data_IF_591001880972
#
_entry.id   IF_591001880972
#
_cell.length_a   1.000
_cell.length_b   1.000
_cell.length_c   1.000
_cell.angle_alpha   90.00
_cell.angle_beta   90.00
_cell.angle_gamma   90.00
#
_symmetry.space_group_name_H-M   'P 1'
#
loop_
_entity.id
_entity.type
_entity.pdbx_description
1 polymer ?
#
# COMPACT_ATOMS: atom_id res chain seq x y z
N UNK A 1 21.27 -44.76 15.44
CA UNK A 1 20.84 -44.13 15.84
C UNK A 1 19.30 -45.25 15.70
N UNK A 2 18.39 -45.37 16.60
CA UNK A 2 17.64 -46.55 16.29
C UNK A 2 16.60 -46.57 15.29
N UNK A 3 16.23 -47.57 14.57
CA UNK A 3 14.91 -47.40 13.80
C UNK A 3 14.17 -46.71 14.02
N UNK A 4 13.15 -46.65 15.65
CA UNK A 4 12.34 -45.31 15.87
C UNK A 4 12.41 -44.31 15.81
N UNK A 5 14.11 -43.97 15.97
CA UNK A 5 14.41 -42.45 16.38
C UNK A 5 14.36 -41.64 14.09
N UNK A 6 14.85 -42.89 13.31
CA UNK A 6 14.95 -42.95 12.23
C UNK A 6 13.57 -42.51 11.50
N UNK A 7 12.36 -43.11 12.36
CA UNK A 7 10.69 -42.70 11.27
C UNK A 7 10.35 -41.63 12.13
N UNK A 8 10.72 -41.52 13.32
CA UNK A 8 10.49 -40.20 14.44
C UNK A 8 10.89 -38.72 13.92
N UNK A 9 12.52 -38.99 13.18
CA UNK A 9 12.86 -37.45 12.51
C UNK A 9 12.26 -37.46 11.32
N UNK A 10 11.88 -38.26 10.53
CA UNK A 10 11.32 -38.46 9.45
C UNK A 10 10.50 -37.76 9.31
N UNK A 11 9.48 -38.02 10.34
CA UNK A 11 7.41 -37.50 10.50
C UNK A 11 7.85 -36.05 10.89
N UNK A 12 8.71 -35.95 11.03
CA UNK A 12 8.54 -34.49 12.11
C UNK A 12 9.21 -33.86 10.38
N UNK A 13 10.51 -34.01 9.77
CA UNK A 13 11.11 -33.32 8.54
C UNK A 13 9.68 -32.88 7.65
N UNK A 14 9.17 -33.99 7.50
CA UNK A 14 7.93 -34.33 6.57
C UNK A 14 6.25 -33.41 7.08
N UNK A 15 6.77 -33.62 8.01
CA UNK A 15 5.36 -32.15 8.64
C UNK A 15 6.11 -30.42 8.75
N UNK A 16 7.37 -30.35 9.27
CA UNK A 16 7.60 -29.12 8.74
C UNK A 16 7.68 -28.36 7.70
N UNK A 17 8.22 -29.12 6.40
CA UNK A 17 8.36 -29.24 4.87
C UNK A 17 6.78 -28.71 4.28
N UNK A 18 6.13 -29.90 5.03
CA UNK A 18 4.59 -29.38 4.89
C UNK A 18 3.80 -28.44 5.23
N UNK A 19 4.09 -28.03 6.34
CA UNK A 19 3.73 -26.51 6.86
C UNK A 19 4.45 -25.60 6.43
N UNK A 20 5.58 -25.30 5.70
CA UNK A 20 6.41 -24.20 4.88
C UNK A 20 5.44 -24.35 3.45
N UNK A 21 5.34 -25.39 2.91
CA UNK A 21 5.17 -25.28 1.61
C UNK A 21 3.66 -24.78 1.83
N UNK A 22 2.70 -25.04 2.87
CA UNK A 22 1.06 -24.51 2.63
C UNK A 22 1.49 -23.30 3.53
N UNK A 23 2.50 -22.54 4.29
CA UNK A 23 2.39 -21.29 4.45
C UNK A 23 2.74 -20.46 3.21
N UNK A 24 4.02 -20.93 2.06
CA UNK A 24 4.29 -20.35 1.23
C UNK A 24 2.87 -20.14 0.19
N UNK A 25 2.29 -21.11 -0.31
CA UNK A 25 0.59 -21.69 -1.13
C UNK A 25 -0.42 -20.43 -0.17
N UNK A 26 -0.52 -20.45 0.74
CA UNK A 26 -1.85 -19.41 1.36
C UNK A 26 -0.79 -18.50 0.74
N UNK A 27 0.24 -17.76 1.48
CA UNK A 27 1.08 -16.57 1.04
C UNK A 27 0.68 -16.54 -0.43
N UNK A 28 0.53 -17.10 -1.10
CA UNK A 28 0.98 -16.73 -2.91
C UNK A 28 -0.43 -17.19 -3.56
N UNK A 29 -1.40 -17.17 -2.73
CA UNK A 29 -2.92 -17.61 -3.19
C UNK A 29 -3.54 -16.67 -3.24
N UNK A 30 -2.84 -15.25 -1.96
CA UNK A 30 -3.76 -14.05 -2.00
C UNK A 30 -3.24 -13.18 -2.70
N UNK A 31 -1.87 -13.42 -3.74
CA UNK A 31 -1.10 -12.09 -4.30
C UNK A 31 -2.00 -12.69 -5.66
N UNK A 32 -2.37 -13.06 -6.29
CA UNK A 32 -2.81 -13.12 -7.80
C UNK A 32 -4.17 -11.86 -7.97
N UNK A 33 -3.92 -11.09 -9.03
CA UNK A 33 -5.30 -9.90 -8.56
C UNK A 33 -6.07 -9.35 -7.88
N UNK A 34 -5.95 -9.19 -6.53
CA UNK A 34 -6.64 -8.44 -5.46
C UNK A 34 -6.52 -6.50 -5.58
N UNK A 35 -5.51 -6.10 -6.64
CA UNK A 35 -5.00 -5.10 -6.11
C UNK A 35 -4.39 -4.53 -7.41
N UNK A 36 -4.36 -3.10 -7.96
CA UNK A 36 -3.70 -2.05 -9.18
C UNK A 36 -3.51 -1.27 -8.30
N UNK A 37 -2.07 -1.01 -8.48
CA UNK A 37 -1.58 0.19 -8.56
C UNK A 37 -1.56 1.03 -9.10
N UNK A 38 -2.63 2.13 -9.28
CA UNK A 38 -3.21 2.89 -10.05
C UNK A 38 -2.56 4.09 -10.99
N UNK A 39 -1.76 4.75 -9.46
CA UNK A 39 -0.49 6.20 -9.70
C UNK A 39 0.30 6.02 -8.76
N UNK A 40 1.41 6.36 -8.21
CA UNK A 40 2.91 6.92 -7.43
C UNK A 40 3.06 8.02 -7.64
N UNK A 41 3.00 9.14 -6.42
CA UNK A 41 4.02 10.09 -6.67
C UNK A 41 5.32 9.52 -5.47
N UNK A 42 6.60 10.15 -5.85
CA UNK A 42 7.67 10.25 -4.99
C UNK A 42 8.73 11.28 -5.17
N UNK A 43 8.64 11.88 -3.85
CA UNK A 43 9.19 13.06 -3.33
C UNK A 43 10.69 12.76 -2.77
N UNK A 44 11.10 13.84 -2.80
CA UNK A 44 12.75 13.78 -1.65
C UNK A 44 13.08 14.94 -1.18
N UNK A 45 12.76 15.09 0.02
CA UNK A 45 12.96 17.11 0.73
C UNK A 45 14.11 16.53 1.62
N UNK A 46 15.19 17.18 2.20
CA UNK A 46 15.85 17.17 3.23
C UNK A 46 16.38 15.77 3.69
N UNK A 47 16.38 14.79 3.36
CA UNK A 47 17.28 13.88 3.94
C UNK A 47 15.81 12.77 4.39
N UNK A 48 14.07 12.99 3.75
CA UNK A 48 13.15 12.20 3.76
C UNK A 48 12.85 11.82 2.59
N UNK A 49 12.61 10.55 2.00
CA UNK A 49 12.27 10.15 0.86
C UNK A 49 10.62 9.74 1.16
N UNK A 50 9.31 10.40 0.16
CA UNK A 50 8.35 10.45 0.68
C UNK A 50 7.88 9.73 -0.64
N UNK A 51 6.63 8.65 -0.57
CA UNK A 51 6.12 7.83 -1.83
C UNK A 51 4.76 7.73 -1.36
N UNK A 52 3.74 8.07 -2.22
CA UNK A 52 2.31 8.08 -1.96
C UNK A 52 2.16 7.00 -3.10
N UNK A 53 1.27 6.48 -3.27
CA UNK A 53 0.61 4.85 -3.66
C UNK A 53 -1.00 5.21 -3.78
N UNK A 54 -1.53 5.46 -4.96
CA UNK A 54 -2.76 5.05 -4.76
C UNK A 54 -3.23 3.83 -5.70
N UNK A 55 -3.82 2.71 -5.00
CA UNK A 55 -3.87 1.75 -5.05
C UNK A 55 -5.77 1.06 -5.14
N UNK A 56 -5.97 0.81 -6.09
CA UNK A 56 -7.49 -0.04 -6.58
C UNK A 56 -7.28 -1.38 -5.94
N UNK A 57 -8.75 -1.43 -5.37
CA UNK A 57 -8.85 -3.12 -4.94
C UNK A 57 -10.12 -3.09 -4.77
N UNK A 58 -10.60 -4.88 -5.40
CA UNK A 58 -11.67 -5.07 -5.40
C UNK A 58 -12.97 -5.10 -4.38
N UNK A 59 -12.03 -5.47 -2.90
CA UNK A 59 -13.14 -5.03 -1.91
C UNK A 59 -12.09 -4.95 -0.92
N UNK A 60 -12.99 -4.41 0.14
CA UNK A 60 -11.79 -4.39 1.61
C UNK A 60 -12.15 -5.52 2.73
N UNK A 61 -10.93 -6.25 2.31
CA UNK A 61 -10.67 -7.11 3.69
C UNK A 61 -9.26 -6.39 4.47
N UNK A 62 -9.32 -6.34 5.99
CA UNK A 62 -8.73 -5.16 6.54
C UNK A 62 -7.38 -5.87 6.32
N UNK A 63 -7.07 -7.47 6.34
CA UNK A 63 -5.87 -8.18 6.64
C UNK A 63 -5.54 -7.84 5.06
N UNK A 64 -6.08 -8.31 3.86
CA UNK A 64 -5.91 -7.98 2.49
C UNK A 64 -5.56 -6.83 2.06
N UNK A 65 -5.75 -5.59 2.96
CA UNK A 65 -5.77 -3.99 2.56
C UNK A 65 -4.27 -3.72 3.10
N UNK A 66 -3.55 -4.37 4.56
CA UNK A 66 -2.65 -4.30 5.17
C UNK A 66 -1.81 -5.23 4.34
N UNK A 67 -1.99 -6.05 3.59
CA UNK A 67 -1.05 -7.45 3.26
C UNK A 67 -0.94 -6.64 1.76
N UNK A 68 -1.77 -5.73 1.25
CA UNK A 68 -1.22 -5.30 -0.17
C UNK A 68 -0.56 -4.21 0.15
N UNK A 69 -0.05 -3.53 1.05
CA UNK A 69 0.59 -2.27 1.23
C UNK A 69 2.09 -3.09 1.82
N UNK A 70 1.54 -3.98 2.50
CA UNK A 70 3.20 -4.88 2.67
C UNK A 70 3.75 -5.55 2.25
N UNK A 71 3.32 -6.05 0.51
CA UNK A 71 3.90 -6.25 -0.69
C UNK A 71 4.44 -5.38 -1.37
N UNK A 72 3.43 -4.30 -1.84
CA UNK A 72 4.16 -2.99 -2.61
C UNK A 72 5.19 -2.58 -2.09
N UNK A 73 5.21 -2.38 -0.38
CA UNK A 73 6.37 -2.02 0.43
C UNK A 73 7.68 -2.71 -0.71
N UNK A 74 7.39 -4.06 0.17
CA UNK A 74 8.57 -4.90 0.00
C UNK A 74 8.96 -5.16 -1.77
N UNK A 75 8.04 -4.77 -2.61
CA UNK A 75 8.59 -5.21 -3.99
C UNK A 75 9.39 -3.65 -4.19
N UNK A 76 9.07 -2.67 -3.59
CA UNK A 76 9.86 -1.48 -3.86
C UNK A 76 10.96 -1.10 -2.72
N UNK A 77 10.74 -1.98 -1.42
CA UNK A 77 12.53 -2.09 -1.02
C UNK A 77 13.42 -2.80 -1.52
N UNK A 78 13.22 -4.14 -2.62
CA UNK A 78 13.51 -5.07 -3.03
C UNK A 78 14.11 -4.49 -4.70
N UNK A 79 13.72 -3.59 -4.83
CA UNK A 79 14.11 -2.86 -6.14
C UNK A 79 14.93 -1.63 -5.82
N UNK A 80 15.74 -1.92 -4.79
CA UNK A 80 16.64 -0.97 -4.79
C UNK A 80 16.56 0.64 -5.37
N UNK A 81 15.25 0.79 -5.71
CA UNK A 81 15.05 2.59 -5.84
C UNK A 81 15.52 3.60 -4.98
N UNK A 82 14.95 3.24 -3.27
CA UNK A 82 14.99 4.14 -2.62
C UNK A 82 16.12 3.97 -1.90
N UNK A 83 16.61 5.62 -1.42
CA UNK A 83 18.30 5.69 -1.00
C UNK A 83 17.98 4.88 0.64
N UNK A 84 18.09 4.37 1.21
CA UNK A 84 18.06 3.20 2.41
C UNK A 84 18.72 4.38 3.49
N UNK A 85 19.31 4.91 3.22
CA UNK A 85 20.12 5.72 3.94
C UNK A 85 19.53 7.58 4.47
N UNK A 86 18.22 7.29 3.74
CA UNK A 86 17.19 8.30 3.83
C UNK A 86 15.95 7.74 5.43
N UNK A 87 15.27 8.81 5.59
CA UNK A 87 14.24 8.17 6.46
C UNK A 87 13.30 8.18 5.50
N UNK A 88 12.59 7.11 4.78
CA UNK A 88 11.44 6.55 4.08
C UNK A 88 9.90 6.66 4.56
N UNK A 89 8.93 7.65 3.90
CA UNK A 89 7.56 7.32 4.10
C UNK A 89 6.94 6.53 3.31
N UNK A 90 6.03 6.01 3.35
CA UNK A 90 5.10 5.06 2.94
C UNK A 90 3.94 5.73 3.26
N UNK A 91 3.10 5.89 1.86
CA UNK A 91 1.46 6.50 2.24
C UNK A 91 0.54 5.74 1.29
N UNK A 92 0.02 4.65 1.49
CA UNK A 92 -0.96 3.81 0.64
C UNK A 92 -2.02 4.10 1.10
N UNK A 93 -3.12 4.87 -0.63
CA UNK A 93 -4.43 5.45 -0.41
C UNK A 93 -5.07 3.66 -1.21
N UNK A 94 -5.77 3.58 -0.66
CA UNK A 94 -6.28 2.04 -0.70
C UNK A 94 -7.71 2.17 -0.96
N UNK A 95 -8.61 2.55 -2.31
CA UNK A 95 -9.63 2.33 -2.49
C UNK A 95 -10.63 1.20 -3.22
N UNK A 96 -11.64 1.17 -3.13
CA UNK A 96 -12.68 0.07 -4.11
C UNK A 96 -13.34 0.89 -5.05
N UNK A 97 -13.44 0.77 -5.93
CA UNK A 97 -13.82 1.66 -7.09
C UNK A 97 -15.87 1.60 -7.06
N UNK A 98 -16.12 1.06 -6.09
CA UNK A 98 -17.59 1.55 -5.36
C UNK A 98 -17.49 2.67 -4.35
N UNK A 99 -16.76 2.97 -3.76
CA UNK A 99 -16.18 4.15 -2.90
C UNK A 99 -15.83 5.83 -3.57
N UNK A 100 -15.81 5.39 -5.23
CA UNK A 100 -15.22 6.40 -5.64
C UNK A 100 -16.32 7.59 -6.21
N UNK A 101 -16.56 8.98 -5.80
CA UNK A 101 -17.82 9.61 -6.63
C UNK A 101 -17.20 10.68 -6.82
N UNK A 102 -18.23 11.71 -7.75
CA UNK A 102 -17.90 13.00 -8.48
C UNK A 102 -17.59 13.86 -7.22
N UNK A 103 -17.21 14.87 -7.07
CA UNK A 103 -17.09 16.21 -5.72
C UNK A 103 -18.33 16.94 -6.08
N UNK A 104 -18.86 17.19 -4.50
CA UNK A 104 -19.95 18.19 -4.18
C UNK A 104 -19.53 19.08 -3.96
N UNK A 105 -20.72 20.15 -4.53
CA UNK A 105 -20.44 21.69 -4.55
C UNK A 105 -19.30 22.16 -3.66
N UNK A 106 -19.95 22.03 -2.06
CA UNK A 106 -19.16 22.12 -1.00
C UNK A 106 -17.64 21.50 -0.83
N UNK A 107 -17.46 20.67 -1.17
CA UNK A 107 -16.12 19.97 -2.05
C UNK A 107 -14.98 21.04 -2.55
N UNK A 108 -15.27 21.22 -3.52
CA UNK A 108 -15.08 22.32 -4.48
C UNK A 108 -14.45 23.95 -3.75
N UNK A 109 -15.78 23.89 -2.89
CA UNK A 109 -15.27 25.04 -2.33
C UNK A 109 -14.01 25.33 -1.07
N UNK A 110 -14.42 23.60 -0.71
CA UNK A 110 -13.26 23.42 0.26
C UNK A 110 -11.97 23.43 -0.17
N UNK A 111 -11.72 22.85 -1.52
CA UNK A 111 -10.56 22.34 -2.44
C UNK A 111 -10.07 23.73 -2.36
N UNK A 112 -10.61 24.81 -2.95
CA UNK A 112 -10.41 26.08 -3.49
C UNK A 112 -9.98 26.67 -2.62
N UNK A 113 -10.28 26.86 -1.11
CA UNK A 113 -10.17 27.50 0.09
C UNK A 113 -8.70 26.69 0.59
N UNK A 114 -8.45 25.50 0.72
CA UNK A 114 -7.21 25.04 1.65
C UNK A 114 -6.31 24.33 0.17
N UNK A 115 -6.29 24.31 -1.05
CA UNK A 115 -5.32 23.97 -1.88
C UNK A 115 -5.41 24.96 -3.46
N UNK A 116 -5.30 26.23 -3.09
CA UNK A 116 -5.74 27.05 -4.41
C UNK A 116 -4.68 26.90 -5.45
N UNK A 117 -3.48 25.65 -5.40
CA UNK A 117 -3.18 25.49 -6.67
C UNK A 117 -3.72 24.67 -7.52
N UNK A 118 -4.79 24.01 -7.34
CA UNK A 118 -5.44 23.06 -7.75
C UNK A 118 -6.70 23.24 -8.97
N UNK A 119 -6.04 23.87 -10.05
CA UNK A 119 -6.74 24.41 -11.28
C UNK A 119 -8.41 23.49 -11.64
N UNK A 120 -9.37 24.15 -11.44
CA UNK A 120 -10.42 23.03 -11.98
C UNK A 120 -10.86 21.23 -11.27
N UNK A 121 -10.81 21.40 -9.94
CA UNK A 121 -10.70 20.46 -8.98
C UNK A 121 -11.87 19.47 -9.60
N UNK A 122 -12.89 19.80 -9.98
CA UNK A 122 -14.26 18.82 -10.86
C UNK A 122 -13.76 18.23 -11.60
N UNK A 123 -12.68 18.16 -12.91
CA UNK A 123 -12.24 17.71 -13.80
C UNK A 123 -10.96 16.81 -13.62
N UNK A 124 -10.20 17.22 -12.57
CA UNK A 124 -9.11 16.36 -12.22
C UNK A 124 -9.29 15.37 -11.08
N UNK A 125 -10.16 15.71 -10.14
CA UNK A 125 -10.08 14.60 -9.15
C UNK A 125 -11.71 13.98 -8.71
N UNK A 126 -11.78 13.24 -7.72
CA UNK A 126 -12.43 12.39 -7.40
C UNK A 126 -12.46 11.97 -6.05
N UNK A 127 -13.89 11.87 -5.23
CA UNK A 127 -13.46 11.36 -3.76
C UNK A 127 -13.80 10.04 -3.08
N UNK A 128 -12.88 9.77 -2.65
CA UNK A 128 -13.57 8.75 -1.63
C UNK A 128 -13.54 8.74 -0.66
N UNK A 129 -15.12 8.23 -0.17
CA UNK A 129 -15.42 8.41 1.33
C UNK A 129 -15.04 7.34 2.30
N UNK A 130 -14.90 6.41 1.69
CA UNK A 130 -14.67 5.60 3.34
C UNK A 130 -13.34 4.58 2.39
N UNK A 131 -12.14 4.85 1.82
CA UNK A 131 -10.87 4.16 1.88
C UNK A 131 -10.21 3.93 3.03
N UNK A 132 -8.82 3.44 2.72
CA UNK A 132 -7.53 3.12 3.81
C UNK A 132 -6.24 3.91 3.37
N UNK A 133 -6.12 4.52 4.73
CA UNK A 133 -4.80 5.45 4.17
C UNK A 133 -4.01 4.40 5.77
N UNK A 134 -2.95 3.78 4.55
CA UNK A 134 -2.18 3.03 5.12
C UNK A 134 -0.44 3.69 5.55
N UNK A 135 0.28 3.84 6.81
CA UNK A 135 1.78 4.27 6.86
C UNK A 135 2.20 3.65 7.41
N UNK A 136 3.70 3.36 6.56
CA UNK A 136 4.88 3.02 7.13
C UNK A 136 5.60 4.26 7.45
N UNK A 137 6.82 4.15 7.94
CA UNK A 137 7.78 4.99 8.27
C UNK A 137 8.62 3.79 8.46
N UNK A 138 9.86 4.51 7.61
CA UNK A 138 11.62 3.63 8.18
C UNK A 138 12.41 4.58 8.26
N UNK A 139 13.19 4.57 9.66
CA UNK A 139 14.25 5.01 9.65
C UNK A 139 15.37 4.38 8.72
N UNK A 140 16.65 5.54 8.43
CA UNK A 140 17.70 5.54 7.75
C UNK A 140 18.66 4.07 8.61
N UNK A 141 18.57 3.50 7.36
CA UNK A 141 19.69 1.85 7.41
C UNK A 141 18.36 1.45 7.62
N UNK A 142 16.89 0.96 7.66
CA UNK A 142 16.20 0.01 8.55
C UNK A 142 15.55 -1.04 7.53
N UNK A 143 15.22 -2.00 7.40
CA UNK A 143 14.72 -2.79 6.28
C UNK A 143 13.67 -2.61 7.10
N UNK A 144 13.17 -2.46 8.59
CA UNK A 144 11.62 -2.87 9.26
C UNK A 144 10.89 -1.55 9.62
N UNK A 145 9.71 -1.07 9.01
CA UNK A 145 8.79 -0.04 9.70
C UNK A 145 8.93 0.58 11.08
N UNK A 146 9.32 1.35 11.43
CA UNK A 146 9.53 1.78 13.10
C UNK A 146 8.63 2.48 13.85
N UNK A 147 7.01 2.86 12.39
CA UNK A 147 5.70 3.10 12.80
C UNK A 147 5.04 2.52 11.50
N UNK A 148 3.68 2.19 12.02
CA UNK A 148 2.86 1.54 11.21
C UNK A 148 1.72 2.05 11.90
N UNK A 149 0.40 3.19 11.12
CA UNK A 149 -0.67 3.65 10.92
C UNK A 149 -1.76 3.06 9.89
N UNK A 150 -2.44 2.70 10.27
CA UNK A 150 -4.15 2.39 9.50
C UNK A 150 -5.38 2.73 10.00
N UNK A 151 -5.85 3.52 9.31
CA UNK A 151 -7.40 3.89 9.27
C UNK A 151 -7.86 4.30 8.03
N UNK A 152 -9.30 4.06 8.61
CA UNK A 152 -10.43 4.57 7.21
C UNK A 152 -10.32 6.10 7.05
N UNK A 153 -10.34 6.76 6.25
CA UNK A 153 -10.73 7.99 5.92
C UNK A 153 -10.80 8.51 4.60
N UNK A 154 -11.61 9.91 4.28
CA UNK A 154 -11.62 10.24 2.96
C UNK A 154 -10.53 10.81 2.60
N UNK A 155 -10.46 11.10 1.23
CA UNK A 155 -9.11 11.27 0.49
C UNK A 155 -9.65 12.02 -0.91
N UNK A 156 -8.55 12.45 -1.55
CA UNK A 156 -8.97 12.93 -2.94
C UNK A 156 -7.64 11.67 -3.73
N UNK A 157 -8.48 11.55 -4.68
CA UNK A 157 -7.95 10.95 -6.12
C UNK A 157 -7.51 11.36 -7.39
N UNK A 158 -6.72 11.88 -8.16
CA UNK A 158 -7.02 11.78 -9.52
C UNK A 158 -7.85 11.20 -9.83
N UNK A 159 -8.44 11.57 -11.24
CA UNK A 159 -9.52 10.90 -12.29
C UNK A 159 -8.70 10.08 -13.21
N UNK A 160 -9.32 9.20 -13.68
CA UNK A 160 -8.56 8.24 -15.06
C UNK A 160 -8.21 8.89 -15.81
N UNK A 161 -6.29 8.95 -15.96
CA UNK A 161 -5.59 9.59 -16.98
C UNK A 161 -4.83 10.73 -16.99
N UNK A 162 -5.30 10.92 -15.42
CA UNK A 162 -4.88 12.25 -15.00
C UNK A 162 -4.07 12.01 -13.93
N UNK A 163 -2.59 12.12 -13.70
CA UNK A 163 -1.54 11.71 -13.07
C UNK A 163 -1.48 12.52 -11.49
N UNK A 164 -1.31 12.13 -10.58
CA UNK A 164 -1.30 12.96 -9.48
C UNK A 164 -0.43 13.93 -9.44
N UNK A 165 1.01 13.85 -10.18
CA UNK A 165 1.94 14.58 -10.50
C UNK A 165 1.60 15.38 -10.95
N UNK A 166 0.80 15.93 -11.70
CA UNK A 166 0.24 17.13 -12.81
C UNK A 166 -1.17 17.69 -11.83
N UNK A 167 -1.38 17.32 -10.54
CA UNK A 167 -2.47 17.86 -9.41
C UNK A 167 -1.15 19.12 -8.87
N UNK A 168 -0.12 18.64 -8.44
CA UNK A 168 0.82 18.88 -7.40
C UNK A 168 1.61 20.86 -7.54
#
# INVERSE_FOLDING_TARGET
MSKSTKIFVAILLTCSVGLAVAYVVYRYSYAVSFYEVTDMIREQRRGEQTSVYFIRVADYDSLSVRGVAEDVTRKTLDSNVLDQTATRRFLYHVYATSDTSELTQDMLDELAYTNPGIEDPATKLRVVRNGWMIQYMFAANRLQPREFSMKRTYFFIPKTGINARDIQ
#
